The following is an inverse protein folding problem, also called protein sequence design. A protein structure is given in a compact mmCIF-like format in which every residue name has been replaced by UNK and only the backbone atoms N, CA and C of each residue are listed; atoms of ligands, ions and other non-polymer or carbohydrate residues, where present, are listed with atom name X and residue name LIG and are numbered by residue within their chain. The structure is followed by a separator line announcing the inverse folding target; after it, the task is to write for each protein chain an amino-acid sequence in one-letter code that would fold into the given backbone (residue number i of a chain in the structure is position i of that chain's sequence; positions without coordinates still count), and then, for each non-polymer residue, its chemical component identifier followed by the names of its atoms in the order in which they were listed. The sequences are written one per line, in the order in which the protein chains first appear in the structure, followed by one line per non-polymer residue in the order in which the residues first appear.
data_IF_525020795981
#
_entry.id   IF_525020795981
#
_cell.length_a   1.000
_cell.length_b   1.000
_cell.length_c   1.000
_cell.angle_alpha   90.00
_cell.angle_beta   90.00
_cell.angle_gamma   90.00
#
_symmetry.space_group_name_H-M   'P 1'
#
loop_
_entity.id
_entity.type
_entity.pdbx_description
1 polymer ?
#
# COMPACT_ATOMS: atom_id res chain seq x y z
N UNK A 1 8.20 -17.98 -20.54
CA UNK A 1 9.42 -17.73 -19.10
C UNK A 1 9.28 -17.95 -18.30
N UNK A 2 7.55 -18.05 -17.75
CA UNK A 2 7.69 -18.31 -16.29
C UNK A 2 8.21 -18.97 -15.27
N UNK A 3 8.19 -20.59 -15.93
CA UNK A 3 8.47 -22.02 -15.61
C UNK A 3 10.01 -21.38 -14.91
N UNK A 4 11.46 -21.03 -15.33
CA UNK A 4 11.98 -21.15 -14.55
C UNK A 4 12.35 -19.89 -13.28
N UNK A 5 11.36 -18.82 -13.30
CA UNK A 5 11.38 -17.84 -12.62
C UNK A 5 10.35 -18.79 -11.07
N UNK A 6 9.75 -19.41 -11.33
CA UNK A 6 9.47 -20.30 -10.01
C UNK A 6 9.72 -21.32 -9.52
N UNK A 7 10.62 -21.37 -10.44
CA UNK A 7 11.45 -22.91 -9.74
C UNK A 7 12.54 -21.92 -9.26
N UNK A 8 13.57 -21.17 -9.48
CA UNK A 8 14.40 -20.41 -8.74
C UNK A 8 13.61 -19.41 -7.40
N UNK A 9 12.81 -19.36 -7.20
CA UNK A 9 11.28 -18.75 -6.58
C UNK A 9 11.84 -20.12 -5.11
N UNK A 10 10.86 -21.43 -5.61
CA UNK A 10 10.75 -21.73 -4.89
C UNK A 10 11.76 -23.15 -4.08
N UNK A 11 13.41 -22.64 -4.65
CA UNK A 11 14.38 -23.30 -4.42
C UNK A 11 15.07 -22.24 -3.54
N UNK A 12 14.82 -21.56 -3.79
CA UNK A 12 15.57 -20.17 -2.41
C UNK A 12 14.64 -20.41 -1.44
N UNK A 13 13.04 -20.54 -1.40
CA UNK A 13 12.37 -21.22 -0.27
C UNK A 13 12.44 -22.27 0.71
N UNK A 14 13.05 -23.31 -0.15
CA UNK A 14 13.66 -24.42 0.29
C UNK A 14 14.99 -24.55 0.92
N UNK A 15 15.53 -23.59 1.13
CA UNK A 15 16.77 -23.34 1.44
C UNK A 15 17.18 -22.21 3.01
N UNK A 16 15.95 -21.46 2.79
CA UNK A 16 15.96 -20.34 4.09
C UNK A 16 15.39 -20.25 5.09
N UNK A 17 15.58 -21.08 6.15
CA UNK A 17 14.96 -20.65 7.41
C UNK A 17 13.21 -20.81 7.43
N UNK A 18 12.64 -20.23 8.73
CA UNK A 18 11.17 -20.11 8.91
C UNK A 18 10.55 -19.22 7.96
N UNK A 19 9.36 -19.45 7.15
CA UNK A 19 8.77 -19.01 5.79
C UNK A 19 7.39 -18.77 7.22
N UNK A 20 6.79 -17.61 6.78
CA UNK A 20 5.75 -16.84 7.02
C UNK A 20 4.25 -16.80 5.94
N UNK A 21 3.29 -17.37 6.00
CA UNK A 21 2.51 -17.65 5.35
C UNK A 21 1.46 -16.46 5.50
N UNK A 22 1.12 -15.44 4.68
CA UNK A 22 0.34 -14.29 5.02
C UNK A 22 -0.75 -13.97 3.74
N UNK A 23 -2.03 -13.48 4.33
CA UNK A 23 -2.30 -13.01 3.13
C UNK A 23 -3.81 -11.77 3.66
N UNK A 24 -3.98 -11.42 2.90
CA UNK A 24 -5.63 -10.52 2.93
C UNK A 24 -6.71 -11.05 1.72
N UNK A 25 -7.84 -11.43 2.61
CA UNK A 25 -9.00 -11.44 1.66
C UNK A 25 -10.25 -10.21 2.10
N UNK A 26 -10.67 -9.70 0.89
CA UNK A 26 -11.73 -8.41 0.93
C UNK A 26 -13.25 -8.96 0.48
N UNK A 27 -14.10 -8.65 0.65
CA UNK A 27 -14.86 -8.68 -0.40
C UNK A 27 -15.86 -7.42 0.20
N UNK A 28 -16.33 -6.87 -1.07
CA UNK A 28 -17.20 -5.75 -0.25
C UNK A 28 -18.74 -5.59 -1.62
N UNK A 29 -19.63 -4.77 -0.96
CA UNK A 29 -20.91 -4.66 -1.92
C UNK A 29 -20.77 -3.66 -1.79
N UNK A 30 -20.72 -2.70 -3.12
CA UNK A 30 -21.12 -1.47 -3.53
C UNK A 30 -22.15 -1.50 -3.87
N UNK A 31 -23.02 0.14 -3.65
CA UNK A 31 -24.01 0.06 -4.05
C UNK A 31 -24.09 1.95 -4.38
N UNK A 32 -24.02 2.13 -5.72
CA UNK A 32 -23.46 3.40 -6.39
C UNK A 32 -25.35 3.71 -7.19
N UNK A 33 -25.76 4.21 -6.93
CA UNK A 33 -27.52 5.06 -7.80
C UNK A 33 -28.31 3.71 -7.80
N UNK A 34 -28.56 2.85 -6.75
CA UNK A 34 -29.51 1.98 -7.17
C UNK A 34 -28.47 0.70 -7.56
N UNK A 35 -27.70 0.60 -8.85
CA UNK A 35 -26.54 -0.64 -8.90
C UNK A 35 -25.48 -1.27 -7.93
N UNK A 36 -25.94 -2.36 -7.73
CA UNK A 36 -25.00 -2.94 -7.10
C UNK A 36 -24.06 -3.75 -7.48
N UNK A 37 -22.68 -3.81 -6.72
CA UNK A 37 -21.72 -4.33 -7.77
C UNK A 37 -20.84 -5.46 -6.24
N UNK A 38 -19.71 -6.27 -6.76
CA UNK A 38 -19.65 -6.89 -5.89
C UNK A 38 -18.18 -7.20 -6.06
N UNK A 39 -17.19 -6.19 -5.53
CA UNK A 39 -15.64 -6.42 -5.28
C UNK A 39 -15.12 -7.30 -4.29
N UNK A 40 -14.09 -8.04 -5.01
CA UNK A 40 -13.30 -9.55 -4.39
C UNK A 40 -12.22 -8.84 -4.89
N UNK A 41 -11.04 -9.50 -3.32
CA UNK A 41 -9.56 -9.11 -3.58
C UNK A 41 -9.17 -10.13 -2.34
N UNK A 42 -8.19 -10.72 -3.71
CA UNK A 42 -7.65 -11.87 -2.70
C UNK A 42 -5.88 -11.24 -3.06
N UNK A 43 -4.82 -11.64 -1.99
CA UNK A 43 -3.65 -11.81 -1.75
C UNK A 43 -3.22 -12.44 -0.83
N UNK A 44 -2.37 -13.41 -0.92
CA UNK A 44 -1.41 -14.60 -0.86
C UNK A 44 -0.27 -15.02 -0.77
N UNK A 45 0.62 -14.59 0.11
CA UNK A 45 2.23 -14.35 0.01
C UNK A 45 2.94 -15.54 0.96
N UNK A 46 3.63 -15.71 0.38
CA UNK A 46 4.64 -16.35 1.27
C UNK A 46 6.32 -15.51 1.67
N UNK A 47 6.93 -14.99 2.97
CA UNK A 47 7.27 -14.15 3.54
C UNK A 47 8.37 -15.12 4.45
N UNK A 48 10.23 -14.60 4.08
CA UNK A 48 10.72 -14.80 4.90
C UNK A 48 12.19 -14.12 5.53
N UNK A 49 12.32 -14.77 6.48
CA UNK A 49 14.31 -14.01 6.46
C UNK A 49 15.36 -15.36 7.32
N UNK A 50 16.52 -14.91 6.49
CA UNK A 50 17.21 -15.90 7.13
C UNK A 50 19.02 -15.31 6.78
N UNK A 51 19.91 -15.07 7.84
CA UNK A 51 20.74 -14.59 8.42
C UNK A 51 20.95 -13.64 7.66
N UNK A 52 19.91 -12.69 7.90
CA UNK A 52 19.48 -11.16 7.11
C UNK A 52 19.24 -10.90 6.04
N UNK A 53 19.07 -11.80 5.26
CA UNK A 53 18.13 -12.17 4.00
C UNK A 53 16.93 -12.05 4.36
N UNK A 54 15.72 -11.26 3.58
CA UNK A 54 14.63 -11.29 3.44
C UNK A 54 14.42 -11.41 2.07
N UNK A 55 13.41 -12.26 2.05
CA UNK A 55 12.64 -12.59 0.48
C UNK A 55 10.56 -12.42 0.97
N UNK A 56 10.29 -12.17 -0.29
CA UNK A 56 9.01 -12.02 -0.14
C UNK A 56 8.34 -12.50 -1.75
N UNK A 57 6.86 -12.94 -1.63
CA UNK A 57 6.53 -13.67 -3.00
C UNK A 57 5.08 -13.49 -2.55
N UNK A 58 3.96 -12.59 -3.29
CA UNK A 58 2.74 -13.09 -3.31
C UNK A 58 1.83 -12.47 -4.69
N UNK A 59 0.76 -12.60 -4.44
CA UNK A 59 -0.17 -12.84 -5.49
C UNK A 59 -1.21 -12.37 -5.32
N UNK A 60 -1.53 -11.48 -6.47
CA UNK A 60 -2.92 -10.86 -6.24
C UNK A 60 -3.90 -11.14 -7.41
N UNK A 61 -5.39 -11.90 -7.14
CA UNK A 61 -6.12 -11.54 -7.90
C UNK A 61 -7.45 -10.62 -7.28
N UNK A 62 -8.07 -10.16 -8.58
CA UNK A 62 -9.35 -8.91 -8.09
C UNK A 62 -10.55 -9.79 -8.66
N UNK A 63 -11.79 -9.42 -8.80
CA UNK A 63 -12.79 -9.56 -9.29
C UNK A 63 -13.05 -10.93 -9.71
N UNK A 64 -14.09 -11.79 -9.59
CA UNK A 64 -14.15 -13.37 -10.26
C UNK A 64 -12.82 -14.15 -10.16
N UNK A 65 -11.86 -13.74 -10.15
CA UNK A 65 -10.60 -14.46 -9.88
C UNK A 65 -10.05 -15.12 -10.88
N UNK A 66 -10.48 -14.42 -12.71
CA UNK A 66 -9.99 -14.19 -13.52
C UNK A 66 -8.88 -13.88 -14.01
N UNK A 67 -8.04 -13.24 -13.37
CA UNK A 67 -6.35 -12.86 -13.51
C UNK A 67 -5.93 -13.04 -11.87
N UNK A 68 -5.12 -13.47 -12.14
CA UNK A 68 -4.05 -14.00 -11.29
C UNK A 68 -2.67 -12.76 -11.27
N UNK A 69 -2.69 -11.55 -10.61
CA UNK A 69 -0.88 -11.44 -10.75
C UNK A 69 -0.07 -10.89 -9.97
N UNK A 70 1.09 -10.43 -10.36
CA UNK A 70 2.54 -10.66 -9.67
C UNK A 70 2.30 -9.54 -8.45
N UNK A 71 2.04 -9.49 -7.11
CA UNK A 71 1.68 -8.86 -5.84
C UNK A 71 3.06 -8.27 -5.37
N UNK A 72 4.33 -9.36 -5.27
CA UNK A 72 5.44 -9.22 -4.92
C UNK A 72 6.23 -10.12 -5.20
N UNK A 73 7.44 -10.20 -5.29
CA UNK A 73 8.42 -11.08 -5.61
C UNK A 73 9.96 -9.79 -5.53
N UNK A 74 10.53 -10.53 -4.20
CA UNK A 74 11.71 -9.31 -3.72
C UNK A 74 12.87 -10.22 -3.11
N UNK A 75 13.82 -10.11 -2.94
CA UNK A 75 14.91 -10.63 -2.03
C UNK A 75 15.40 -8.81 -1.62
N UNK A 76 16.00 -9.46 -0.91
CA UNK A 76 16.81 -8.16 -0.06
C UNK A 76 17.65 -8.61 1.37
N UNK A 77 18.49 -7.47 1.46
CA UNK A 77 19.64 -7.92 2.63
C UNK A 77 20.07 -6.82 3.89
N UNK A 78 20.17 -7.18 4.44
CA UNK A 78 20.27 -6.30 5.86
C UNK A 78 21.43 -5.96 5.99
N UNK A 79 22.61 -4.83 5.59
CA UNK A 79 24.29 -4.70 6.12
C UNK A 79 24.40 -4.15 7.61
N UNK A 80 22.76 -3.82 8.04
CA UNK A 80 23.27 -3.33 9.53
C UNK A 80 23.50 -1.39 9.66
N UNK A 81 23.95 -0.78 8.59
CA UNK A 81 23.74 0.73 8.24
C UNK A 81 22.78 0.44 7.40
N UNK A 82 22.42 -0.06 6.34
CA UNK A 82 21.83 0.10 4.96
C UNK A 82 21.06 -1.58 4.66
N UNK A 83 19.98 -1.08 3.95
CA UNK A 83 19.52 -2.20 3.61
C UNK A 83 18.92 -2.23 2.05
N UNK A 84 19.25 -3.38 1.23
CA UNK A 84 18.95 -3.38 0.11
C UNK A 84 18.00 -4.55 -0.56
N UNK A 85 17.15 -3.63 -1.13
CA UNK A 85 16.10 -4.78 -2.21
C UNK A 85 16.04 -4.94 -3.01
N UNK A 86 15.90 -5.88 -4.02
CA UNK A 86 15.66 -6.30 -5.72
C UNK A 86 14.59 -7.06 -6.06
N UNK A 87 13.79 -6.76 -6.56
CA UNK A 87 12.51 -7.40 -6.96
C UNK A 87 11.33 -6.35 -7.70
N UNK A 88 10.46 -6.88 -7.52
CA UNK A 88 8.68 -6.28 -7.69
C UNK A 88 8.06 -6.10 -6.17
N UNK A 89 8.80 -5.13 -5.52
CA UNK A 89 8.42 -4.72 -4.26
C UNK A 89 7.44 -3.32 -3.65
N UNK A 90 6.70 -3.22 -2.71
CA UNK A 90 5.95 -1.73 -2.45
C UNK A 90 6.75 -0.69 -2.45
N UNK A 91 6.92 0.25 -3.01
CA UNK A 91 7.56 1.50 -3.03
C UNK A 91 7.24 2.47 -1.84
N UNK A 92 8.38 3.07 -1.02
CA UNK A 92 7.70 4.01 0.04
C UNK A 92 8.08 5.34 -0.65
N UNK A 93 6.66 5.64 -0.81
CA UNK A 93 6.39 7.07 -1.16
C UNK A 93 5.89 8.06 -0.67
N UNK A 94 4.52 7.61 0.24
CA UNK A 94 4.05 8.52 1.02
C UNK A 94 3.61 7.47 2.24
N UNK A 95 2.76 8.13 3.46
CA UNK A 95 2.67 7.61 4.32
C UNK A 95 1.42 6.51 4.11
N UNK A 96 0.67 6.71 3.17
CA UNK A 96 -0.56 6.45 2.84
C UNK A 96 -0.44 4.72 2.40
N UNK A 97 0.69 4.94 1.43
CA UNK A 97 0.95 3.66 0.81
C UNK A 97 1.77 3.00 1.87
N UNK A 98 2.90 3.47 2.83
CA UNK A 98 3.78 3.12 3.83
C UNK A 98 2.87 2.02 4.52
N UNK A 99 1.62 2.44 5.24
CA UNK A 99 0.89 1.87 6.19
C UNK A 99 0.18 0.78 6.01
N UNK A 100 -0.48 1.25 4.36
CA UNK A 100 -1.81 0.25 4.40
C UNK A 100 -1.53 -1.09 3.92
N UNK A 101 -1.78 -2.15 4.31
CA UNK A 101 -1.82 -3.31 3.60
C UNK A 101 -2.69 -3.29 2.22
N UNK A 102 -2.23 -2.82 0.95
CA UNK A 102 -2.80 -2.82 0.20
C UNK A 102 -3.75 -1.59 -0.11
N UNK A 103 -3.26 -0.23 0.54
CA UNK A 103 -3.66 0.83 -0.25
C UNK A 103 -4.89 1.65 0.46
N UNK A 104 -5.84 0.55 1.29
CA UNK A 104 -6.90 1.13 1.49
C UNK A 104 -7.14 1.66 3.21
N UNK A 105 -6.30 1.82 3.70
CA UNK A 105 -6.18 1.91 5.22
C UNK A 105 -7.18 1.63 5.71
N UNK A 106 -8.23 2.52 6.92
CA UNK A 106 -9.46 1.70 7.72
C UNK A 106 -10.22 1.22 6.74
N UNK A 107 -10.17 2.34 5.33
CA UNK A 107 -11.42 2.05 4.46
C UNK A 107 -11.61 1.17 3.64
N UNK A 108 -12.43 0.98 2.87
CA UNK A 108 -12.89 0.49 1.56
C UNK A 108 -12.62 0.73 0.01
N UNK A 109 -12.47 2.12 0.25
CA UNK A 109 -12.16 3.35 -0.80
C UNK A 109 -10.69 3.84 -0.35
N UNK A 110 -9.96 4.00 -1.82
CA UNK A 110 -8.15 4.75 -1.42
C UNK A 110 -8.65 5.86 -1.87
N UNK A 111 -7.90 7.00 -1.55
CA UNK A 111 -7.88 8.08 -1.33
C UNK A 111 -7.55 8.31 -2.72
N UNK A 112 -7.62 9.81 -4.08
CA UNK A 112 -7.12 10.09 -4.75
C UNK A 112 -5.66 10.14 -5.30
N UNK A 113 -4.92 10.31 -4.04
CA UNK A 113 -3.45 10.59 -4.21
C UNK A 113 -2.77 8.82 -3.79
N UNK A 114 -3.50 8.19 -3.81
CA UNK A 114 -3.07 6.57 -3.60
C UNK A 114 -2.96 6.05 -4.94
N UNK A 115 -3.97 6.83 -5.93
CA UNK A 115 -3.39 6.19 -7.61
C UNK A 115 -2.49 7.07 -8.35
N UNK A 116 -1.68 8.44 -8.23
CA UNK A 116 -0.98 9.19 -8.58
C UNK A 116 0.63 8.65 -8.92
N UNK A 117 0.78 6.98 -8.33
CA UNK A 117 1.88 6.72 -9.05
C UNK A 117 1.81 4.64 -8.60
N UNK A 118 2.01 4.14 -9.43
CA UNK A 118 1.91 2.28 -9.25
C UNK A 118 2.69 2.14 -7.41
N UNK A 119 1.87 1.71 -7.03
CA UNK A 119 2.44 1.57 -5.30
C UNK A 119 3.69 0.15 -5.10
N UNK A 120 3.34 -0.58 -6.24
CA UNK A 120 4.42 -1.39 -6.32
C UNK A 120 5.48 -1.07 -7.74
N UNK A 121 6.78 -1.60 -7.68
CA UNK A 121 6.98 -1.40 -9.20
C UNK A 121 8.57 -2.74 -9.31
N UNK A 122 8.76 -3.06 -10.42
CA UNK A 122 9.83 -3.75 -10.71
C UNK A 122 11.36 -2.79 -10.50
N UNK A 123 12.35 -3.14 -9.60
CA UNK A 123 13.92 -2.50 -9.45
C UNK A 123 14.36 -2.66 -8.09
N UNK A 124 15.18 -1.76 -7.79
CA UNK A 124 15.73 -1.91 -6.76
C UNK A 124 15.77 -0.74 -5.49
N UNK A 125 15.68 -1.23 -4.21
CA UNK A 125 15.69 0.63 -3.42
C UNK A 125 17.11 -0.25 -2.17
N UNK A 126 16.85 1.23 -1.43
CA UNK A 126 17.92 1.02 -0.37
C UNK A 126 17.27 1.87 0.72
N UNK A 127 17.48 1.64 1.77
CA UNK A 127 16.62 2.20 2.70
C UNK A 127 18.11 2.25 3.70
N UNK A 128 18.28 3.35 4.68
CA UNK A 128 19.18 3.39 5.88
C UNK A 128 18.83 4.76 7.09
N UNK A 129 19.06 4.17 8.08
CA UNK A 129 18.52 5.00 9.12
C UNK A 129 20.05 6.19 9.70
N UNK A 130 19.96 7.35 9.87
CA UNK A 130 20.78 8.34 10.49
C UNK A 130 20.22 8.90 11.36
N UNK A 131 20.45 8.29 12.64
CA UNK A 131 19.95 9.27 14.31
C UNK A 131 18.35 8.88 13.91
N UNK A 132 17.63 9.70 13.84
CA UNK A 132 15.97 9.45 13.96
C UNK A 132 15.60 9.78 12.41
N UNK A 133 16.84 9.37 11.34
CA UNK A 133 15.84 10.20 10.25
C UNK A 133 16.04 8.88 9.33
N UNK A 134 14.83 8.72 8.97
CA UNK A 134 15.31 7.32 7.69
C UNK A 134 14.80 7.47 6.35
N UNK A 135 15.98 6.98 5.26
CA UNK A 135 15.91 7.67 4.54
C UNK A 135 15.51 6.04 3.59
N UNK A 136 14.68 5.85 2.51
CA UNK A 136 14.13 4.75 1.44
C UNK A 136 14.70 5.85 0.16
N UNK A 137 15.16 5.29 -1.01
CA UNK A 137 15.55 5.65 -1.91
C UNK A 137 15.27 4.17 -2.98
N UNK A 138 14.64 4.52 -4.39
CA UNK A 138 14.34 3.37 -5.44
C UNK A 138 14.43 4.18 -6.73
N UNK A 139 15.09 3.18 -7.36
CA UNK A 139 15.14 2.88 -8.88
C UNK A 139 14.39 2.03 -9.15
N UNK A 140 13.10 2.14 -9.98
CA UNK A 140 12.61 1.42 -11.06
C UNK A 140 11.73 1.19 -12.26
N UNK A 141 11.62 0.57 -12.82
CA UNK A 141 11.52 0.54 -14.16
C UNK A 141 9.59 1.01 -14.52
N UNK A 142 9.08 1.57 -15.57
CA UNK A 142 7.56 1.45 -15.76
C UNK A 142 7.10 0.56 -15.82
N UNK A 143 7.77 -0.67 -16.53
CA UNK A 143 7.47 -2.14 -16.43
C UNK A 143 7.94 -3.12 -15.95
N UNK A 144 8.00 -3.76 -15.39
CA UNK A 144 8.83 -5.13 -14.56
C UNK A 144 9.93 -5.61 -15.78
N UNK A 145 8.76 -5.56 -16.59
CA UNK A 145 9.68 -6.31 -18.06
C UNK A 145 10.50 -5.98 -19.59
N UNK A 146 9.59 -4.89 -19.39
CA UNK A 146 10.14 -3.84 -21.07
C UNK A 146 10.77 -2.43 -19.85
N UNK A 147 12.04 -2.32 -19.66
CA UNK A 147 13.07 -1.36 -19.15
C UNK A 147 13.42 -0.56 -20.15
N UNK A 148 12.81 0.24 -20.95
CA UNK A 148 12.68 1.51 -21.64
C UNK A 148 12.52 2.98 -20.92
N UNK A 149 12.10 3.08 -19.94
CA UNK A 149 11.63 3.83 -18.67
C UNK A 149 12.28 3.87 -17.55
N UNK A 150 13.34 4.33 -17.12
CA UNK A 150 13.41 4.48 -15.59
C UNK A 150 13.22 5.84 -14.41
N UNK A 151 12.30 5.47 -13.37
CA UNK A 151 12.15 6.16 -12.51
C UNK A 151 12.67 6.57 -11.42
N UNK A 152 12.92 7.47 -10.76
CA UNK A 152 13.82 7.24 -9.39
C UNK A 152 12.98 7.79 -8.02
N UNK A 153 12.74 7.52 -6.95
CA UNK A 153 11.99 7.78 -5.95
C UNK A 153 12.66 7.84 -4.86
N UNK A 154 11.83 8.18 -4.03
CA UNK A 154 12.02 8.33 -2.26
C UNK A 154 11.76 8.79 -1.63
N UNK A 155 12.01 8.11 -0.01
CA UNK A 155 11.19 9.36 1.16
C UNK A 155 12.02 9.10 2.19
N UNK A 156 11.97 10.15 2.76
CA UNK A 156 12.61 10.93 4.02
C UNK A 156 11.72 10.95 5.22
N UNK A 157 12.14 10.45 6.06
CA UNK A 157 10.77 10.33 7.57
C UNK A 157 11.91 10.70 8.64
N UNK A 158 11.14 11.73 9.36
CA UNK A 158 11.78 12.39 11.14
C UNK A 158 10.80 11.88 11.82
N UNK A 159 10.54 10.77 12.67
CA UNK A 159 9.13 10.40 13.16
C UNK A 159 8.34 10.67 12.88
N UNK A 160 6.95 11.89 13.27
CA UNK A 160 5.29 11.42 12.41
C UNK A 160 5.88 11.94 10.69
N UNK A 161 6.82 13.12 10.84
CA UNK A 161 6.50 13.85 9.47
C UNK A 161 8.14 12.67 8.27
N UNK A 162 6.85 12.75 7.06
CA UNK A 162 7.49 12.43 6.01
C UNK A 162 8.00 13.40 4.97
N UNK A 163 8.50 12.89 4.30
CA UNK A 163 8.79 13.85 2.80
C UNK A 163 9.27 12.64 1.44
N UNK A 164 8.32 12.66 0.61
CA UNK A 164 8.48 11.63 -0.60
C UNK A 164 8.44 12.12 -2.08
N UNK A 165 9.11 11.69 -3.05
CA UNK A 165 9.21 12.15 -4.39
C UNK A 165 9.74 11.03 -5.16
N UNK A 166 9.10 11.53 -6.55
CA UNK A 166 9.12 10.58 -7.54
C UNK A 166 9.20 11.61 -8.72
N UNK A 167 10.21 11.07 -9.98
CA UNK A 167 11.06 11.35 -11.01
C UNK A 167 12.43 12.18 -11.24
N UNK A 168 12.77 12.88 -12.10
CA UNK A 168 14.14 12.83 -12.09
C UNK A 168 14.01 14.51 -11.42
N UNK A 169 12.97 15.32 -11.86
CA UNK A 169 12.48 16.61 -11.60
C UNK A 169 11.91 16.58 -9.95
N UNK A 170 11.56 15.74 -9.59
CA UNK A 170 10.61 15.47 -8.53
C UNK A 170 9.45 16.34 -9.05
N UNK A 171 8.46 15.80 -9.71
CA UNK A 171 7.51 16.07 -10.51
C UNK A 171 6.16 15.52 -10.04
N UNK A 172 6.18 14.69 -8.93
CA UNK A 172 5.45 13.73 -8.22
C UNK A 172 6.13 14.41 -6.96
N UNK A 173 5.39 14.84 -5.97
CA UNK A 173 6.42 14.95 -4.45
C UNK A 173 5.15 15.20 -3.28
N UNK A 174 5.22 14.60 -1.94
CA UNK A 174 4.27 14.53 -0.32
C UNK A 174 5.07 15.34 0.30
N UNK A 175 4.29 15.85 1.21
CA UNK A 175 4.57 16.01 2.68
C UNK A 175 3.38 15.10 3.35
N UNK A 176 3.68 14.80 4.08
CA UNK A 176 2.46 14.36 4.95
C UNK A 176 3.72 14.07 6.89
N UNK A 177 2.38 14.23 7.34
CA UNK A 177 2.32 13.86 9.23
C UNK A 177 1.44 13.21 9.60
N UNK A 178 1.56 11.88 10.44
CA UNK A 178 1.14 10.42 10.74
C UNK A 178 1.50 9.84 12.12
N UNK A 179 0.48 9.56 12.26
CA UNK A 179 0.28 8.81 14.22
C UNK A 179 -0.65 7.66 14.10
N UNK A 180 -0.10 6.79 13.07
CA UNK A 180 -0.62 5.48 12.78
C UNK A 180 -1.71 5.79 11.61
N UNK A 181 -2.83 5.29 11.85
CA UNK A 181 -4.25 5.32 11.12
C UNK A 181 -4.67 7.12 11.33
N UNK A 182 -4.23 8.14 11.61
CA UNK A 182 -3.93 9.39 11.47
C UNK A 182 -3.02 10.05 10.78
N UNK A 183 -3.23 10.31 9.48
CA UNK A 183 -2.58 11.63 9.09
C UNK A 183 -3.29 12.75 8.07
N UNK A 184 -2.56 13.31 7.87
CA UNK A 184 -2.52 14.94 6.87
C UNK A 184 -1.24 14.84 5.99
N UNK A 185 -2.17 14.41 5.04
CA UNK A 185 -0.71 14.25 3.27
C UNK A 185 -1.67 15.31 2.64
N UNK A 186 -0.32 16.39 1.92
CA UNK A 186 0.00 17.31 0.90
C UNK A 186 0.50 16.65 -0.57
N UNK A 187 0.28 16.37 -1.37
CA UNK A 187 0.81 15.50 -2.72
C UNK A 187 0.35 16.56 -3.38
N UNK A 188 1.73 16.76 -4.44
CA UNK A 188 1.70 17.86 -5.60
C UNK A 188 2.17 16.84 -7.03
N UNK A 189 1.74 16.86 -7.65
CA UNK A 189 1.79 16.07 -9.38
C UNK A 189 2.00 17.29 -10.12
N UNK A 190 3.19 17.77 -10.76
CA UNK A 190 3.52 18.98 -11.50
C UNK A 190 2.34 20.09 -11.29
N UNK A 191 1.77 20.77 -10.19
CA UNK A 191 0.84 21.68 -10.03
C UNK A 191 -0.42 21.32 -9.62
N UNK A 192 -0.98 19.71 -10.10
CA UNK A 192 -2.12 19.07 -9.90
C UNK A 192 -1.67 18.98 -7.96
N UNK A 193 -2.77 19.53 -7.43
CA UNK A 193 -1.86 19.30 -5.83
C UNK A 193 -3.73 18.53 -5.27
N UNK A 194 -3.37 17.86 -4.33
CA UNK A 194 -4.40 17.23 -3.32
C UNK A 194 -4.04 17.09 -1.73
N UNK A 195 -4.86 17.59 -0.89
CA UNK A 195 -4.39 17.26 0.36
C UNK A 195 -5.31 16.59 0.91
N UNK A 196 -4.90 15.45 1.97
CA UNK A 196 -5.56 14.23 2.31
C UNK A 196 -5.76 14.55 3.85
N UNK A 197 -6.44 14.39 4.57
CA UNK A 197 -6.78 13.91 5.62
C UNK A 197 -7.29 13.16 6.24
N UNK A 198 -6.94 12.12 7.16
CA UNK A 198 -7.81 10.81 7.58
C UNK A 198 -7.80 11.24 8.96
N UNK A 199 -8.78 10.12 10.04
CA UNK A 199 -8.64 10.23 11.54
C UNK A 199 -9.33 9.21 11.82
N UNK A 200 -9.05 8.33 12.42
CA UNK A 200 -10.07 7.95 13.45
C UNK A 200 -11.01 8.72 14.49
N UNK A 201 -12.13 8.92 14.24
CA UNK A 201 -12.69 9.57 15.40
C UNK A 201 -13.32 9.16 16.50
N UNK A 202 -13.23 7.74 17.03
CA UNK A 202 -13.67 6.91 18.04
C UNK A 202 -12.95 5.77 18.13
N UNK A 203 -12.84 4.74 19.24
CA UNK A 203 -12.89 3.53 18.97
C UNK A 203 -13.35 2.56 20.39
N UNK A 204 -14.09 1.78 20.15
CA UNK A 204 -14.84 1.29 21.28
C UNK A 204 -14.00 -0.22 21.53
N UNK A 205 -14.37 -0.42 22.92
CA UNK A 205 -13.35 -1.90 23.11
C UNK A 205 -12.11 -2.16 22.41
N UNK A 206 -11.77 -1.45 21.82
CA UNK A 206 -10.63 -1.80 20.86
C UNK A 206 -11.12 -2.26 19.35
N UNK A 207 -12.75 -2.82 19.53
CA UNK A 207 -13.15 -4.10 18.17
C UNK A 207 -14.18 -3.22 17.80
N UNK A 208 -14.10 -1.69 17.79
CA UNK A 208 -15.02 -0.78 16.84
C UNK A 208 -14.26 0.16 16.70
N UNK A 209 -14.30 0.65 15.57
CA UNK A 209 -13.24 2.37 14.78
C UNK A 209 -14.59 2.95 14.17
N UNK A 210 -15.05 4.25 14.42
CA UNK A 210 -15.15 5.15 13.20
C UNK A 210 -14.09 5.73 12.73
N UNK A 211 -13.95 6.32 11.75
CA UNK A 211 -12.75 7.05 11.15
C UNK A 211 -13.56 7.83 9.77
N UNK A 212 -13.42 9.00 9.45
CA UNK A 212 -13.30 9.60 8.41
C UNK A 212 -12.11 10.58 7.77
N UNK A 213 -12.55 10.79 6.12
CA UNK A 213 -11.31 10.96 5.43
C UNK A 213 -11.59 12.27 4.83
N UNK A 214 -11.04 13.55 4.70
CA UNK A 214 -11.39 14.13 3.64
C UNK A 214 -10.27 14.62 2.93
N UNK A 215 -10.85 15.10 1.24
CA UNK A 215 -9.85 14.77 0.28
C UNK A 215 -9.77 16.70 0.38
N UNK A 216 -9.17 17.69 -0.25
CA UNK A 216 -9.46 18.83 -1.32
C UNK A 216 -8.52 18.97 -2.13
N UNK A 217 -8.97 19.37 -3.73
CA UNK A 217 -7.68 19.46 -4.75
C UNK A 217 -7.87 20.30 -5.31
N UNK A 218 -7.11 20.86 -6.00
CA UNK A 218 -6.33 22.24 -6.89
C UNK A 218 -7.05 22.52 -7.74
N UNK A 219 -8.44 22.40 -8.03
CA UNK A 219 -10.22 22.44 -8.69
C UNK A 219 -11.08 22.81 -7.37
N UNK A 220 -10.77 22.63 -6.26
CA UNK A 220 -11.61 23.27 -4.98
C UNK A 220 -12.94 22.39 -4.87
N UNK A 221 -12.59 21.51 -5.09
CA UNK A 221 -13.56 20.36 -5.17
C UNK A 221 -13.01 19.47 -3.64
N UNK A 222 -13.94 19.34 -2.65
CA UNK A 222 -14.16 18.52 -1.39
C UNK A 222 -14.49 17.35 -1.68
N UNK A 223 -13.78 16.40 -1.11
CA UNK A 223 -14.95 14.87 -0.95
C UNK A 223 -14.54 14.49 -0.10
N UNK A 224 -15.03 13.74 0.93
CA UNK A 224 -15.12 12.93 2.12
C UNK A 224 -15.68 11.69 2.24
N UNK A 225 -15.14 10.68 2.71
CA UNK A 225 -15.06 9.51 3.14
C UNK A 225 -15.49 9.53 4.47
N UNK A 226 -16.62 8.46 4.80
CA UNK A 226 -16.74 8.30 6.92
C UNK A 226 -17.43 6.80 6.82
N UNK A 227 -16.47 6.15 8.17
CA UNK A 227 -17.27 4.90 7.86
C UNK A 227 -16.68 3.90 9.10
N UNK A 228 -17.05 2.79 9.30
CA UNK A 228 -16.57 1.80 10.56
C UNK A 228 -15.93 0.89 10.34
N UNK A 229 -15.42 0.30 11.16
CA UNK A 229 -14.80 -1.26 10.95
C UNK A 229 -15.19 -1.71 12.57
N UNK A 230 -15.62 -3.11 12.21
CA UNK A 230 -15.40 -3.96 13.67
C UNK A 230 -15.05 -5.23 13.55
N UNK A 231 -13.95 -5.47 14.46
CA UNK A 231 -13.29 -6.68 14.58
C UNK A 231 -13.84 -7.47 15.16
N UNK A 232 -14.35 -8.64 14.86
CA UNK A 232 -15.19 -9.57 15.46
C UNK A 232 -14.19 -10.62 16.09
N UNK A 233 -13.29 -10.79 15.23
CA UNK A 233 -12.32 -11.93 15.69
C UNK A 233 -10.70 -11.40 15.30
N UNK A 234 -10.03 -11.94 15.53
CA UNK A 234 -8.63 -11.43 15.30
C UNK A 234 -8.59 -11.83 13.71
N UNK A 235 -7.88 -10.71 12.84
CA UNK A 235 -7.88 -10.87 11.57
C UNK A 235 -8.95 -10.86 11.06
N UNK A 236 -10.35 -10.63 11.45
CA UNK A 236 -11.56 -10.92 10.76
C UNK A 236 -12.63 -9.84 11.27
N UNK A 237 -12.82 -8.60 10.02
CA UNK A 237 -13.26 -7.58 10.21
C UNK A 237 -14.58 -7.44 9.60
N UNK A 238 -15.79 -6.72 9.54
CA UNK A 238 -16.79 -6.03 8.75
C UNK A 238 -16.60 -4.55 8.65
N UNK A 239 -16.71 -3.84 7.69
CA UNK A 239 -16.66 -2.41 7.30
C UNK A 239 -18.12 -2.02 6.22
N UNK A 240 -18.19 -0.65 6.89
CA UNK A 240 -18.91 -0.43 6.18
C UNK A 240 -18.28 1.32 5.80
N UNK A 241 -18.33 1.98 5.24
CA UNK A 241 -18.04 2.98 4.29
C UNK A 241 -19.09 3.93 3.73
N UNK A 242 -19.33 5.52 3.22
CA UNK A 242 -19.65 6.02 2.87
C UNK A 242 -18.76 6.90 1.75
N UNK A 243 -19.05 6.95 -0.10
CA UNK A 243 -17.93 7.85 -0.02
C UNK A 243 -18.44 8.50 -1.08
N UNK A 244 -18.57 10.45 -1.16
CA UNK A 244 -19.10 11.25 -1.54
C UNK A 244 -18.67 11.41 -2.89
N UNK A 245 -17.56 11.00 -3.34
CA UNK A 245 -16.80 10.44 -4.70
C UNK A 245 -18.20 9.78 -5.66
N UNK A 246 -18.43 9.05 -4.96
CA UNK A 246 -19.52 8.25 -6.04
C UNK A 246 -20.64 8.24 -5.50
N UNK A 247 -21.06 8.88 -4.19
CA UNK A 247 -22.19 9.08 -3.98
C UNK A 247 -23.14 7.50 -3.12
N UNK A 248 -22.12 6.58 -2.63
CA UNK A 248 -21.46 5.25 -2.65
C UNK A 248 -21.63 4.75 -1.54
N UNK A 249 -22.06 4.05 -1.17
CA UNK A 249 -22.05 3.11 0.50
C UNK A 249 -22.14 1.72 -0.09
N UNK A 250 -20.61 1.33 0.71
CA UNK A 250 -20.00 0.07 0.65
C UNK A 250 -20.06 -0.87 1.85
N UNK A 251 -20.01 -1.90 1.83
CA UNK A 251 -20.10 -2.81 3.02
C UNK A 251 -19.51 -4.29 2.67
N UNK A 252 -18.38 -5.12 3.31
CA UNK A 252 -17.80 -6.14 3.31
C UNK A 252 -16.78 -6.69 4.10
N UNK A 253 -16.06 -7.73 4.55
CA UNK A 253 -15.56 -8.35 5.45
C UNK A 253 -13.93 -8.23 4.62
N UNK A 254 -13.26 -8.42 5.49
CA UNK A 254 -12.27 -8.25 5.34
C UNK A 254 -11.55 -9.66 6.20
N UNK A 255 -10.30 -10.32 5.39
CA UNK A 255 -9.54 -11.18 5.70
C UNK A 255 -8.42 -11.09 6.41
N UNK A 256 -7.33 -11.06 7.43
CA UNK A 256 -6.43 -10.76 7.56
C UNK A 256 -5.29 -12.61 8.41
N UNK A 257 -4.60 -12.92 7.73
CA UNK A 257 -4.13 -14.09 8.21
C UNK A 257 -2.32 -14.33 7.66
#
# INVERSE_FOLDING_TARGET
MSVLATTVCLSAITAAGDIDFSGVGQTAVTSIDGVETLDTRLVLGAYGESEGAVYGFAFETNDNLDDVELYDAHVGADFGMFDVTVGYFKRHFSHEMTTTKGGYGLGLTRSSTSGLIESRAGGASIGFDVGEVSFDFDIVGDDVFDGDTVTYGGRVELGALGFGFVGEEMDLWTVDISDGYNYVSYTDNNGDWTAVGQSVLFTVEDSFSGYGRVEYDHLDETTFAVGAVCEFQEGVSALVEYDDRDEGIRAGLRFTF
#
